data_IF_097628333015
#
_entry.id   IF_097628333015
#
_cell.length_a   1.000
_cell.length_b   1.000
_cell.length_c   1.000
_cell.angle_alpha   90.00
_cell.angle_beta   90.00
_cell.angle_gamma   90.00
#
_symmetry.space_group_name_H-M   'P 1'
#
loop_
_entity.id
_entity.type
_entity.pdbx_description
1 polymer ?
#
# COMPACT_ATOMS: atom_id res chain seq x y z
N UNK A 1 -0.37 -16.08 14.11
CA UNK A 1 -0.70 -16.02 12.70
C UNK A 1 0.41 -14.75 12.22
N UNK A 2 0.26 -14.79 11.02
CA UNK A 2 1.06 -13.46 10.17
C UNK A 2 0.21 -12.31 9.71
N UNK A 3 0.13 -11.07 9.82
CA UNK A 3 -0.36 -10.03 9.29
C UNK A 3 -0.42 -10.06 7.96
N UNK A 4 -1.64 -9.74 7.17
CA UNK A 4 -1.59 -9.44 5.56
C UNK A 4 -2.66 -8.14 5.50
N UNK A 5 -2.05 -7.57 4.23
CA UNK A 5 -2.50 -6.16 3.78
C UNK A 5 -3.11 -6.64 2.42
N UNK A 6 -4.54 -7.08 2.42
CA UNK A 6 -4.76 -7.04 1.08
C UNK A 6 -6.39 -6.73 0.57
N UNK A 7 -6.57 -6.35 -0.63
CA UNK A 7 -8.03 -6.18 -1.14
C UNK A 7 -8.21 -7.03 -2.17
N UNK A 8 -8.98 -8.28 -2.40
CA UNK A 8 -8.91 -9.26 -3.41
C UNK A 8 -10.70 -9.03 -3.59
N UNK A 9 -10.60 -8.44 -4.93
CA UNK A 9 -11.91 -9.14 -5.29
C UNK A 9 -13.23 -8.98 -4.69
N UNK A 10 -13.43 -7.79 -3.75
CA UNK A 10 -14.14 -7.85 -2.63
C UNK A 10 -14.13 -8.06 -1.73
N UNK A 11 -13.01 -8.97 -1.33
CA UNK A 11 -12.94 -9.85 -0.16
C UNK A 11 -11.46 -8.86 1.04
N UNK A 12 -11.27 -8.29 1.70
CA UNK A 12 -9.75 -8.40 2.41
C UNK A 12 -9.35 -8.97 3.79
N UNK A 13 -8.47 -8.37 3.96
CA UNK A 13 -7.72 -8.45 5.25
C UNK A 13 -8.40 -8.26 6.50
N UNK A 14 -8.27 -8.61 7.73
CA UNK A 14 -9.27 -8.54 8.65
C UNK A 14 -8.87 -6.84 9.42
N UNK A 15 -7.60 -6.22 9.19
CA UNK A 15 -7.91 -4.76 9.42
C UNK A 15 -7.70 -4.06 8.29
N UNK A 16 -7.96 -4.47 7.04
CA UNK A 16 -8.19 -3.48 5.72
C UNK A 16 -9.54 -3.04 5.58
N UNK A 17 -9.83 -2.19 5.71
CA UNK A 17 -10.82 -1.61 4.65
C UNK A 17 -10.58 -0.75 3.07
N UNK A 18 -11.76 -0.76 2.26
CA UNK A 18 -11.81 -0.44 1.07
C UNK A 18 -12.60 0.98 0.86
N UNK A 19 -12.27 1.85 0.00
CA UNK A 19 -13.01 2.99 -0.04
C UNK A 19 -13.17 3.45 -1.41
N UNK A 20 -14.54 4.21 -1.87
CA UNK A 20 -13.78 4.74 -3.64
C UNK A 20 -13.59 5.62 -3.85
N UNK A 21 -12.77 5.90 -4.61
CA UNK A 21 -11.91 7.15 -5.02
C UNK A 21 -13.01 7.78 -5.71
N UNK A 22 -12.35 9.02 -5.44
CA UNK A 22 -13.00 10.64 -6.26
C UNK A 22 -11.66 10.63 -7.66
N UNK A 23 -12.81 10.72 -8.73
CA UNK A 23 -11.72 11.01 -10.01
C UNK A 23 -11.07 12.15 -10.02
N UNK A 24 -9.29 11.81 -10.54
CA UNK A 24 -8.45 12.80 -10.50
C UNK A 24 -8.07 13.72 -9.15
N UNK A 25 -8.67 13.37 -8.06
CA UNK A 25 -8.18 13.74 -6.63
C UNK A 25 -7.26 12.76 -6.15
N UNK A 26 -6.49 13.37 -4.94
CA UNK A 26 -5.81 11.94 -4.09
C UNK A 26 -6.55 11.37 -3.05
N UNK A 27 -7.36 10.38 -3.49
CA UNK A 27 -8.29 9.65 -2.01
C UNK A 27 -7.66 8.21 -1.32
N UNK A 28 -8.17 8.22 -0.47
CA UNK A 28 -7.99 7.26 0.49
C UNK A 28 -8.73 5.81 0.18
N UNK A 29 -8.03 4.59 -0.78
CA UNK A 29 -8.61 4.07 -1.19
C UNK A 29 -8.67 2.61 -0.33
N UNK A 30 -7.41 2.40 0.26
CA UNK A 30 -7.48 1.49 0.99
C UNK A 30 -7.03 1.85 2.79
N UNK A 31 -7.68 1.24 3.72
CA UNK A 31 -7.20 1.85 5.22
C UNK A 31 -6.68 0.73 5.83
N UNK A 32 -5.55 0.77 6.86
CA UNK A 32 -5.26 -0.42 7.54
C UNK A 32 -5.13 0.18 9.17
N UNK A 33 -5.93 -0.59 9.30
CA UNK A 33 -6.36 -0.26 11.47
C UNK A 33 -5.98 -1.43 12.16
N UNK A 34 -4.25 -1.44 12.95
CA UNK A 34 -4.20 -2.83 13.66
C UNK A 34 -5.26 -2.78 14.40
N UNK A 35 -5.03 -4.07 15.22
CA UNK A 35 -6.17 -4.46 16.23
C UNK A 35 -5.97 -4.07 17.68
N UNK A 36 -6.39 -3.15 18.21
CA UNK A 36 -6.65 -2.67 19.66
C UNK A 36 -5.85 -3.57 20.36
N UNK A 37 -4.24 -2.40 21.25
CA UNK A 37 -3.34 -2.75 22.17
C UNK A 37 -2.38 -3.26 21.26
N UNK A 38 -2.18 -3.45 20.08
CA UNK A 38 -1.59 -3.99 19.36
C UNK A 38 -0.31 -2.85 17.94
N UNK A 39 0.59 -3.05 17.29
CA UNK A 39 0.83 -2.53 16.19
C UNK A 39 1.72 -3.24 15.49
N UNK A 40 1.47 -2.65 14.08
CA UNK A 40 2.25 -3.36 12.60
C UNK A 40 4.01 -2.99 12.45
N UNK A 41 4.34 -3.57 11.44
CA UNK A 41 5.67 -3.40 11.47
C UNK A 41 6.06 -3.64 9.87
N UNK A 42 5.64 -2.39 8.87
CA UNK A 42 6.08 -2.24 7.47
C UNK A 42 7.83 -2.21 7.39
N UNK A 43 8.42 -3.12 7.14
CA UNK A 43 9.97 -3.02 7.01
C UNK A 43 10.22 -2.66 5.13
N UNK A 44 11.18 -1.70 5.01
CA UNK A 44 12.03 -1.37 4.05
C UNK A 44 12.35 -2.43 2.79
N UNK A 45 12.60 -3.49 3.34
CA UNK A 45 13.23 -4.84 3.05
C UNK A 45 12.29 -6.12 3.00
N UNK A 46 12.48 -6.84 1.57
CA UNK A 46 11.87 -8.45 1.80
C UNK A 46 13.40 -9.08 0.81
N UNK A 47 13.21 -10.03 1.50
CA UNK A 47 14.49 -11.39 0.89
C UNK A 47 14.10 -11.78 -0.69
N UNK A 48 13.62 -11.21 -1.36
CA UNK A 48 13.39 -11.68 -2.90
C UNK A 48 13.73 -10.06 -3.27
N UNK A 49 14.19 -10.02 -4.70
CA UNK A 49 15.12 -9.11 -5.59
C UNK A 49 16.22 -8.26 -4.61
N UNK A 50 16.70 -7.79 -4.93
CA UNK A 50 17.70 -6.71 -4.58
C UNK A 50 17.81 -5.34 -4.12
N UNK A 51 16.61 -4.64 -4.66
CA UNK A 51 16.09 -3.26 -4.67
C UNK A 51 15.79 -3.29 -2.54
N UNK A 52 15.51 -2.19 -2.50
CA UNK A 52 14.96 -1.85 -0.87
C UNK A 52 13.68 -1.35 -1.62
N UNK A 53 12.69 -1.50 -0.54
CA UNK A 53 11.54 -0.97 -0.46
C UNK A 53 10.65 -2.46 -0.76
N UNK A 54 9.23 -2.00 -0.23
CA UNK A 54 8.05 -2.91 -0.39
C UNK A 54 7.22 -3.33 -1.32
N UNK A 55 7.36 -4.72 -2.03
CA UNK A 55 6.67 -5.08 -2.80
C UNK A 55 5.13 -4.76 -2.86
N UNK A 56 4.95 -3.74 -3.67
CA UNK A 56 3.02 -4.30 -3.83
C UNK A 56 2.88 -4.78 -4.88
N UNK A 57 1.76 -5.40 -5.20
CA UNK A 57 1.22 -6.34 -6.31
C UNK A 57 0.08 -5.71 -6.79
N UNK A 58 -0.75 -5.63 -7.73
CA UNK A 58 -1.36 -4.65 -8.14
C UNK A 58 -2.31 -5.27 -9.81
N UNK A 59 -3.56 -5.82 -9.49
CA UNK A 59 -4.03 -5.29 -10.49
C UNK A 59 -5.87 -4.80 -10.44
N UNK A 60 -5.72 -3.26 -10.50
CA UNK A 60 -6.47 -2.76 -9.93
C UNK A 60 -7.62 -2.24 -11.39
N UNK A 61 -9.01 -1.92 -11.51
CA UNK A 61 -9.66 -2.58 -12.72
C UNK A 61 -10.69 -1.79 -12.43
N UNK A 62 -11.56 -1.23 -13.44
CA UNK A 62 -12.43 0.04 -13.02
C UNK A 62 -13.74 -1.14 -13.00
N UNK A 63 -15.17 -0.44 -13.33
CA UNK A 63 -16.57 -1.08 -13.60
C UNK A 63 -16.75 -2.12 -14.06
N UNK A 64 -15.67 -1.59 -15.17
CA UNK A 64 -16.33 -2.67 -16.87
C UNK A 64 -15.03 -3.80 -16.83
N UNK A 65 -14.26 -4.09 -15.61
CA UNK A 65 -13.04 -4.93 -16.17
C UNK A 65 -11.70 -4.48 -16.81
N UNK A 66 -12.03 -3.23 -17.12
CA UNK A 66 -10.59 -2.91 -18.14
C UNK A 66 -9.85 -2.43 -16.64
N UNK A 67 -8.25 -2.69 -16.83
CA UNK A 67 -7.02 -2.28 -16.04
C UNK A 67 -7.56 -0.48 -16.04
N UNK A 68 -6.85 -0.38 -14.62
CA UNK A 68 -7.13 1.54 -14.49
C UNK A 68 -6.04 2.06 -15.57
N UNK A 69 -6.12 3.34 -15.82
CA UNK A 69 -5.22 4.36 -16.83
C UNK A 69 -3.71 4.08 -16.45
N UNK A 70 -2.58 3.88 -17.42
CA UNK A 70 -1.26 4.08 -16.77
C UNK A 70 -0.78 5.12 -16.01
N UNK A 71 -1.37 6.26 -16.23
CA UNK A 71 -1.10 7.57 -15.14
C UNK A 71 -1.99 7.40 -13.59
N UNK A 72 -2.40 6.44 -12.89
CA UNK A 72 -2.72 5.83 -12.05
C UNK A 72 -1.40 6.64 -11.45
N UNK A 73 -1.27 7.39 -10.27
CA UNK A 73 -0.56 7.09 -9.35
C UNK A 73 -1.24 6.72 -7.77
N UNK A 74 -0.14 6.19 -7.16
CA UNK A 74 -0.55 6.21 -5.39
C UNK A 74 0.72 6.09 -4.90
N UNK A 75 0.38 6.69 -3.00
CA UNK A 75 1.50 6.54 -2.09
C UNK A 75 1.00 5.96 -0.97
N UNK A 76 1.81 5.59 -0.31
CA UNK A 76 1.42 5.43 1.58
C UNK A 76 1.40 6.59 2.17
N UNK A 77 0.05 7.35 3.21
CA UNK A 77 0.09 8.04 4.26
C UNK A 77 0.05 7.38 5.66
N UNK A 78 0.30 8.17 6.38
CA UNK A 78 0.04 7.73 7.74
C UNK A 78 -1.12 9.11 8.73
N UNK A 79 -2.17 8.84 9.11
CA UNK A 79 -2.65 9.49 9.76
C UNK A 79 -2.25 9.08 11.10
N UNK A 80 -1.22 10.04 12.22
CA UNK A 80 -1.37 9.53 13.81
C UNK A 80 -2.12 10.39 14.47
N UNK A 81 -2.62 9.32 15.17
CA UNK A 81 -3.62 9.84 16.39
C UNK A 81 -3.49 11.24 16.94
N UNK A 82 -4.46 12.11 17.05
CA UNK A 82 -4.31 13.95 17.50
C UNK A 82 -4.05 14.55 16.36
N UNK A 83 -3.11 14.06 15.05
CA UNK A 83 -3.08 14.71 14.16
C UNK A 83 -4.13 14.98 13.17
N UNK A 84 -4.43 16.22 12.20
CA UNK A 84 -5.63 17.02 11.39
C UNK A 84 -5.24 16.53 9.97
N UNK A 85 -3.90 16.06 9.60
CA UNK A 85 -3.23 15.37 8.15
C UNK A 85 -2.76 14.56 8.39
N UNK A 86 -2.80 13.44 6.86
CA UNK A 86 -1.82 12.46 7.50
C UNK A 86 -0.78 12.62 6.56
N UNK A 87 0.38 11.97 6.77
CA UNK A 87 1.61 12.32 6.20
C UNK A 87 2.43 11.39 5.18
N UNK A 88 3.09 11.64 4.08
CA UNK A 88 3.13 10.68 3.17
C UNK A 88 4.47 9.79 4.01
N UNK A 89 4.60 8.86 3.96
CA UNK A 89 5.32 7.79 4.40
C UNK A 89 5.68 6.56 3.48
N UNK A 90 6.26 6.93 2.03
CA UNK A 90 6.61 6.52 1.04
C UNK A 90 7.29 7.32 0.17
N UNK A 91 7.58 6.33 -1.04
CA UNK A 91 7.99 6.95 -2.54
C UNK A 91 6.74 7.35 -2.48
N UNK A 92 6.84 8.07 -3.84
CA UNK A 92 5.29 8.51 -4.57
C UNK A 92 5.27 7.51 -5.80
N UNK A 93 4.60 6.71 -6.59
CA UNK A 93 4.81 6.24 -7.87
C UNK A 93 3.36 7.08 -8.70
N UNK A 94 4.23 7.48 -9.04
CA UNK A 94 3.47 8.52 -10.16
C UNK A 94 2.55 7.73 -11.31
N UNK A 95 2.83 6.45 -11.72
CA UNK A 95 2.12 5.74 -12.62
C UNK A 95 2.22 4.32 -12.71
N UNK A 96 1.50 3.39 -13.05
CA UNK A 96 1.42 1.85 -12.45
C UNK A 96 1.62 1.25 -14.22
N UNK A 97 2.18 1.50 -14.66
CA UNK A 97 2.67 1.20 -16.08
C UNK A 97 3.65 -0.43 -16.26
N UNK A 98 4.25 -0.30 -14.80
CA UNK A 98 5.28 -1.64 -14.80
C UNK A 98 4.25 -2.77 -14.12
N UNK A 99 3.33 -2.45 -13.56
CA UNK A 99 2.46 -3.10 -12.57
C UNK A 99 1.21 -4.02 -13.82
N UNK A 100 1.02 -3.00 -14.67
CA UNK A 100 -0.29 -3.30 -15.75
C UNK A 100 0.44 -4.38 -16.82
N UNK A 101 2.04 -3.88 -16.97
CA UNK A 101 2.48 -4.81 -18.18
C UNK A 101 2.74 -6.48 -17.71
N UNK A 102 2.99 -6.84 -16.13
CA UNK A 102 3.40 -7.85 -15.45
C UNK A 102 2.00 -8.55 -14.97
N UNK A 103 1.35 -9.71 -15.16
CA UNK A 103 0.65 -10.12 -14.06
C UNK A 103 0.94 -10.14 -13.00
N UNK A 104 0.35 -11.05 -11.61
CA UNK A 104 0.21 -10.61 -10.26
C UNK A 104 1.54 -12.20 -10.05
N UNK A 105 1.18 -13.24 -10.84
CA UNK A 105 2.58 -13.82 -10.48
C UNK A 105 4.05 -13.87 -11.30
N UNK A 106 4.04 -12.78 -12.29
CA UNK A 106 5.26 -12.30 -13.00
C UNK A 106 5.87 -11.01 -11.92
N UNK A 107 4.53 -9.89 -11.50
CA UNK A 107 4.75 -9.07 -10.43
C UNK A 107 5.96 -10.01 -8.94
N UNK A 108 4.96 -11.28 -8.61
CA UNK A 108 6.19 -11.72 -7.48
C UNK A 108 7.37 -12.50 -8.00
N UNK A 109 7.56 -12.49 -9.05
CA UNK A 109 8.99 -13.28 -9.40
C UNK A 109 9.96 -12.39 -9.65
N UNK A 110 11.30 -13.00 -8.99
CA UNK A 110 12.29 -12.69 -8.64
C UNK A 110 12.99 -11.28 -9.69
N UNK A 111 12.41 -11.93 -10.73
CA UNK A 111 13.09 -10.80 -12.32
C UNK A 111 12.49 -9.65 -12.21
N UNK A 112 11.48 -9.74 -11.64
CA UNK A 112 10.57 -8.39 -11.80
C UNK A 112 10.20 -7.59 -10.40
N UNK A 113 10.18 -8.56 -9.51
CA UNK A 113 9.77 -8.20 -8.11
C UNK A 113 10.73 -6.40 -7.79
N UNK A 114 11.42 -6.49 -7.80
CA UNK A 114 12.11 -4.81 -8.04
C UNK A 114 11.55 -3.60 -8.42
N UNK A 115 10.56 -3.95 -9.67
CA UNK A 115 10.28 -3.32 -10.01
C UNK A 115 8.45 -2.66 -9.78
N UNK A 116 8.25 -3.39 -8.29
CA UNK A 116 6.43 -3.40 -7.95
C UNK A 116 7.30 -2.93 -6.70
N UNK A 117 8.41 -2.89 -5.96
CA UNK A 117 8.71 -1.88 -4.71
C UNK A 117 8.58 -0.77 -4.73
N UNK A 118 8.02 -0.17 -3.18
CA UNK A 118 7.69 1.28 -3.12
C UNK A 118 9.08 1.03 -2.24
N UNK A 119 9.86 2.40 -1.88
CA UNK A 119 10.37 2.59 -1.10
C UNK A 119 9.45 3.09 0.59
N UNK A 120 9.74 3.16 1.66
CA UNK A 120 9.31 3.77 2.66
C UNK A 120 10.57 4.58 2.98
N UNK A 121 9.70 6.11 3.66
CA UNK A 121 10.28 7.40 3.71
C UNK A 121 9.61 7.79 4.78
N UNK A 122 10.74 9.10 5.75
CA UNK A 122 10.07 9.70 6.42
C UNK A 122 9.56 11.08 6.19
N UNK A 123 7.91 11.25 6.76
CA UNK A 123 7.80 12.81 6.45
C UNK A 123 8.82 13.75 5.96
N UNK A 124 7.91 14.52 4.97
CA UNK A 124 8.78 15.61 4.02
C UNK A 124 9.04 16.94 5.56
N UNK A 125 8.29 16.77 6.74
CA UNK A 125 8.40 17.93 7.58
C UNK A 125 9.40 17.47 8.89
N UNK A 126 9.79 15.68 8.49
CA UNK A 126 10.52 15.36 9.05
C UNK A 126 12.05 14.81 8.72
N UNK A 127 12.32 15.74 7.53
CA UNK A 127 13.77 15.76 6.50
C UNK A 127 13.53 14.36 5.36
N UNK A 128 12.34 13.99 4.96
CA UNK A 128 12.14 13.03 3.43
C UNK A 128 13.19 12.02 3.14
N UNK A 129 14.03 11.81 4.09
CA UNK A 129 15.29 10.96 3.62
C UNK A 129 14.33 9.54 4.00
N UNK A 130 15.21 8.13 3.52
CA UNK A 130 14.98 7.22 3.35
C UNK A 130 14.34 6.53 4.74
N UNK A 131 13.63 5.35 5.28
CA UNK A 131 13.58 4.81 6.57
C UNK A 131 13.05 3.53 6.75
N UNK A 132 14.06 2.74 7.29
CA UNK A 132 14.40 1.23 7.29
C UNK A 132 12.70 0.52 7.66
N UNK A 133 11.84 1.27 8.47
CA UNK A 133 10.87 0.48 8.73
C UNK A 133 9.64 1.39 9.75
N UNK A 134 8.01 1.22 9.08
CA UNK A 134 7.55 1.65 9.41
C UNK A 134 6.36 1.07 10.75
N UNK A 135 6.34 1.99 11.83
CA UNK A 135 5.40 1.20 13.10
C UNK A 135 4.16 1.80 12.52
N UNK A 136 2.61 1.32 12.79
CA UNK A 136 1.84 1.78 12.66
C UNK A 136 1.07 1.18 14.07
N UNK A 137 0.48 1.69 15.00
CA UNK A 137 0.15 1.40 15.84
C UNK A 137 -1.29 1.34 15.84
N UNK A 138 -2.57 0.62 16.93
CA UNK A 138 -3.48 0.79 16.81
C UNK A 138 -4.59 1.76 16.80
N UNK A 139 -4.21 2.88 17.38
CA UNK A 139 -4.40 4.39 17.30
C UNK A 139 -4.30 5.18 16.05
N UNK A 140 -3.36 4.66 15.07
CA UNK A 140 -2.80 5.23 14.21
C UNK A 140 -3.50 4.68 12.69
N UNK A 141 -3.58 5.51 11.41
CA UNK A 141 -4.01 5.07 10.48
C UNK A 141 -3.36 4.75 9.36
N UNK A 142 -2.81 4.05 8.83
CA UNK A 142 -2.61 3.80 7.61
C UNK A 142 -3.30 3.70 6.32
N UNK A 143 -2.95 4.08 5.47
CA UNK A 143 -3.98 5.12 3.99
C UNK A 143 -3.20 4.54 2.72
N UNK A 144 -3.77 3.71 1.56
CA UNK A 144 -3.42 3.89 0.28
C UNK A 144 -3.75 4.44 -0.26
N UNK A 145 -2.75 5.85 -0.84
CA UNK A 145 -3.64 6.96 -1.32
C UNK A 145 -3.93 6.77 -3.08
N UNK A 146 -4.59 6.46 -3.52
CA UNK A 146 -4.75 6.60 -4.84
C UNK A 146 -4.90 7.66 -6.06
N UNK A 147 -4.39 8.42 -6.67
CA UNK A 147 -5.14 9.31 -7.61
C UNK A 147 -5.35 8.82 -9.14
N UNK A 148 -6.27 8.94 -9.42
CA UNK A 148 -6.75 8.23 -11.15
C UNK A 148 -7.28 9.11 -11.73
N UNK A 149 -7.58 8.97 -13.13
CA UNK A 149 -8.86 9.32 -13.57
C UNK A 149 -9.85 9.12 -13.55
N UNK A 150 -10.22 7.52 -13.37
CA UNK A 150 -11.19 6.77 -13.56
C UNK A 150 -11.54 6.22 -11.83
N UNK A 151 -12.45 5.64 -11.71
CA UNK A 151 -13.46 4.89 -10.22
C UNK A 151 -12.47 3.07 -10.29
N UNK A 152 -11.71 3.11 -9.24
CA UNK A 152 -11.57 1.74 -8.97
C UNK A 152 -12.61 1.26 -8.63
N UNK A 153 -13.06 -0.15 -9.14
CA UNK A 153 -13.37 -1.19 -8.48
C UNK A 153 -13.27 -2.19 -7.64
N UNK A 154 -13.48 -2.06 -6.53
CA UNK A 154 -12.73 -3.06 -6.01
C UNK A 154 -13.53 -4.56 -6.02
N UNK A 155 -14.50 -4.95 -6.31
CA UNK A 155 -14.90 -6.21 -6.45
C UNK A 155 -14.05 -7.15 -7.99
N UNK A 156 -13.33 -6.09 -8.63
CA UNK A 156 -12.55 -6.76 -9.11
C UNK A 156 -11.35 -6.71 -9.37
N UNK A 157 -10.90 -5.71 -8.85
CA UNK A 157 -9.45 -5.34 -8.22
C UNK A 157 -8.70 -6.07 -7.60
N UNK A 158 -6.91 -6.69 -7.38
CA UNK A 158 -6.18 -6.93 -6.49
C UNK A 158 -5.23 -5.43 -5.80
N UNK A 159 -5.04 -5.93 -4.70
CA UNK A 159 -3.84 -4.93 -4.39
C UNK A 159 -3.48 -6.03 -2.99
N UNK A 160 -2.41 -6.17 -2.92
CA UNK A 160 -1.09 -6.88 -1.87
C UNK A 160 0.05 -6.57 -1.75
N UNK A 161 0.19 -6.17 -0.27
CA UNK A 161 1.42 -5.98 0.02
C UNK A 161 2.12 -7.02 0.51
N UNK A 162 3.22 -7.35 0.09
CA UNK A 162 4.50 -8.53 0.50
C UNK A 162 4.32 -8.71 1.91
N UNK A 163 4.06 -10.52 2.43
CA UNK A 163 3.90 -10.34 3.77
C UNK A 163 5.03 -10.88 4.05
N UNK A 164 6.06 -10.89 3.54
CA UNK A 164 7.65 -10.78 3.70
C UNK A 164 8.40 -9.55 4.78
N UNK A 165 7.70 -8.31 3.77
CA UNK A 165 7.73 -7.34 4.65
C UNK A 165 7.09 -6.88 6.23
N UNK A 166 5.99 -7.61 6.23
CA UNK A 166 4.96 -7.05 7.24
C UNK A 166 5.19 -7.97 8.49
N UNK A 167 5.76 -7.31 9.60
CA UNK A 167 5.47 -8.09 11.09
C UNK A 167 4.14 -7.53 12.30
N UNK A 168 4.17 -8.62 12.90
CA UNK A 168 3.32 -8.05 13.85
C UNK A 168 1.90 -9.08 14.00
N UNK A 169 0.93 -8.91 14.67
CA UNK A 169 0.42 -8.05 15.59
C UNK A 169 1.67 -7.97 16.96
N UNK A 170 1.91 -6.92 16.85
CA UNK A 170 2.73 -7.02 18.50
C UNK A 170 2.04 -6.47 19.65
N UNK A 171 2.50 -6.90 20.53
CA UNK A 171 1.46 -6.44 21.72
C UNK A 171 1.97 -5.13 21.96
N UNK A 172 1.75 -4.17 22.77
CA UNK A 172 2.21 -3.23 23.31
C UNK A 172 2.35 -3.20 25.29
N UNK A 173 3.02 -3.47 25.06
CA UNK A 173 3.51 -3.53 27.11
C UNK A 173 3.09 -2.91 27.45
#
# INVERSE_FOLDING_TARGET
MGVNIFAEKGNTAEHVTTEQNIVGTDDVVLRVDPERGTFLRLLNQVPQGSGEGIPHYLDLRDANGDPLPPQTAFEWRLKVAGQSQALKVSEEVDNIGDWLQLSLQQQRHNDHVDSTKVGLRNPEANGGGPRAQLDVRDIDELQFVLTCPTNIDWSQSTAYVESNALRGPFTKD
#
